data_IF_519067065622
#
_entry.id   IF_519067065622
#
_cell.length_a   1.000
_cell.length_b   1.000
_cell.length_c   1.000
_cell.angle_alpha   90.00
_cell.angle_beta   90.00
_cell.angle_gamma   90.00
#
_symmetry.space_group_name_H-M   'P 1'
#
loop_
_entity.id
_entity.type
_entity.pdbx_description
1 polymer ?
#
# COMPACT_ATOMS: atom_id res chain seq x y z
N UNK A 1 -6.88 -5.41 -30.52
CA UNK A 1 -5.77 -6.84 -29.93
C UNK A 1 -6.39 -8.38 -29.32
N UNK A 2 -8.05 -8.63 -29.48
CA UNK A 2 -9.04 -9.91 -29.32
C UNK A 2 -8.54 -9.67 -27.45
N UNK A 3 -8.06 -8.83 -27.62
CA UNK A 3 -8.37 -9.04 -25.66
C UNK A 3 -9.66 -8.37 -25.15
N UNK A 4 -10.34 -8.90 -24.17
CA UNK A 4 -11.53 -8.55 -23.46
C UNK A 4 -11.08 -7.15 -22.25
N UNK A 5 -11.67 -6.20 -22.92
CA UNK A 5 -11.14 -5.06 -21.72
C UNK A 5 -12.60 -4.20 -21.15
N UNK A 6 -11.92 -4.75 -19.63
CA UNK A 6 -13.11 -3.75 -18.61
C UNK A 6 -12.53 -2.37 -18.25
N UNK A 7 -13.79 -1.69 -18.29
CA UNK A 7 -13.68 -0.39 -18.13
C UNK A 7 -13.70 -0.25 -16.77
N UNK A 8 -13.55 0.26 -16.04
CA UNK A 8 -13.70 0.77 -14.55
C UNK A 8 -13.73 2.13 -14.58
N UNK A 9 -14.15 2.96 -15.39
CA UNK A 9 -14.34 4.29 -15.53
C UNK A 9 -13.35 5.22 -14.22
N UNK A 10 -13.70 6.21 -13.44
CA UNK A 10 -12.86 6.60 -12.73
C UNK A 10 -12.74 6.42 -11.35
N UNK A 11 -11.93 6.07 -11.14
CA UNK A 11 -11.66 4.72 -9.81
C UNK A 11 -10.45 5.27 -9.07
N UNK A 12 -9.96 4.97 -7.63
CA UNK A 12 -9.01 5.36 -6.83
C UNK A 12 -7.85 3.92 -7.49
N UNK A 13 -6.68 3.76 -6.99
CA UNK A 13 -5.82 3.02 -7.40
C UNK A 13 -6.22 1.72 -6.16
N UNK A 14 -6.81 1.94 -4.90
CA UNK A 14 -7.04 1.31 -4.04
C UNK A 14 -8.40 0.35 -4.95
N UNK A 15 -9.42 1.07 -5.84
CA UNK A 15 -10.51 0.39 -6.58
C UNK A 15 -10.40 -0.71 -7.11
N UNK A 16 -9.22 -0.20 -7.95
CA UNK A 16 -8.51 -0.53 -9.10
C UNK A 16 -8.07 -1.79 -9.01
N UNK A 17 -6.87 -1.78 -7.76
CA UNK A 17 -6.97 -3.12 -7.16
C UNK A 17 -7.74 -4.07 -6.32
N UNK A 18 -8.55 -3.48 -5.83
CA UNK A 18 -9.47 -4.39 -5.30
C UNK A 18 -10.38 -5.34 -6.73
N UNK A 19 -10.82 -4.23 -7.69
CA UNK A 19 -11.65 -4.91 -8.91
C UNK A 19 -10.55 -5.95 -9.89
N UNK A 20 -9.54 -5.75 -9.69
CA UNK A 20 -8.74 -6.74 -10.64
C UNK A 20 -8.67 -8.11 -9.64
N UNK A 21 -8.77 -8.05 -8.51
CA UNK A 21 -8.67 -9.19 -7.79
C UNK A 21 -9.87 -9.91 -7.64
N UNK A 22 -11.11 -9.13 -7.35
CA UNK A 22 -11.94 -9.64 -7.17
C UNK A 22 -12.57 -10.34 -8.57
N UNK A 23 -12.19 -9.53 -9.74
CA UNK A 23 -12.95 -10.07 -10.74
C UNK A 23 -11.85 -11.18 -11.36
N UNK A 24 -10.70 -11.05 -10.86
CA UNK A 24 -9.88 -11.81 -11.05
C UNK A 24 -8.98 -12.24 -12.31
N UNK A 25 -9.13 -10.69 -12.78
CA UNK A 25 -8.38 -10.23 -14.01
C UNK A 25 -7.19 -10.51 -13.59
N UNK A 26 -6.20 -10.57 -15.49
CA UNK A 26 -4.99 -11.03 -15.02
C UNK A 26 -4.00 -9.89 -15.71
N UNK A 27 -4.48 -9.00 -15.47
CA UNK A 27 -3.90 -7.31 -15.20
C UNK A 27 -4.86 -6.52 -15.34
N UNK A 28 -4.49 -5.32 -14.61
CA UNK A 28 -5.26 -3.95 -14.59
C UNK A 28 -3.99 -2.59 -14.94
N UNK A 29 -4.80 -1.88 -15.48
CA UNK A 29 -3.87 -0.39 -16.19
C UNK A 29 -4.66 0.80 -15.32
N UNK A 30 -3.88 1.42 -14.45
CA UNK A 30 -3.98 2.45 -13.46
C UNK A 30 -3.11 3.72 -13.87
N UNK A 31 -4.07 4.35 -15.04
CA UNK A 31 -3.89 5.51 -15.38
C UNK A 31 -3.92 6.74 -14.70
N UNK A 32 -2.82 7.68 -14.32
CA UNK A 32 -3.02 8.94 -13.39
C UNK A 32 -2.84 9.82 -14.51
N UNK A 33 -3.81 11.20 -14.25
CA UNK A 33 -3.68 12.24 -15.19
C UNK A 33 -2.85 13.16 -14.45
N UNK A 34 -1.81 14.19 -15.09
CA UNK A 34 -1.66 15.54 -14.10
C UNK A 34 -0.38 15.69 -15.94
N UNK A 35 0.14 16.51 -15.43
CA UNK A 35 1.78 17.09 -16.27
C UNK A 35 2.25 15.79 -17.02
N UNK A 36 2.43 14.68 -16.56
CA UNK A 36 3.18 13.48 -16.34
C UNK A 36 2.00 12.54 -16.56
N UNK A 37 1.34 12.00 -17.38
CA UNK A 37 0.46 10.39 -17.68
C UNK A 37 1.34 9.49 -17.00
N UNK A 38 0.68 8.22 -15.86
CA UNK A 38 1.55 7.44 -15.34
C UNK A 38 0.67 6.41 -15.24
N UNK A 39 1.13 5.25 -16.04
CA UNK A 39 0.32 4.29 -15.92
C UNK A 39 0.84 3.15 -15.17
N UNK A 40 0.51 2.66 -13.86
CA UNK A 40 0.65 1.81 -12.86
C UNK A 40 0.22 0.16 -13.68
N UNK A 41 0.86 -0.59 -13.74
CA UNK A 41 0.65 -2.10 -14.09
C UNK A 41 0.42 -3.18 -12.91
N UNK A 42 -1.12 -3.45 -12.28
CA UNK A 42 -1.27 -4.32 -11.47
C UNK A 42 -1.46 -5.71 -11.96
N UNK A 43 -0.67 -6.85 -11.63
CA UNK A 43 -0.97 -7.99 -12.04
C UNK A 43 -2.29 -8.97 -10.81
N UNK A 44 -1.82 -10.07 -11.13
CA UNK A 44 -2.65 -11.16 -10.00
C UNK A 44 -3.16 -10.29 -8.98
N UNK A 45 -4.29 -10.86 -8.33
CA UNK A 45 -4.86 -9.92 -7.06
C UNK A 45 -4.76 -8.77 -6.79
N UNK A 46 -4.60 -7.80 -7.90
CA UNK A 46 -4.57 -6.18 -8.13
C UNK A 46 -3.17 -5.87 -7.30
N UNK A 47 -2.21 -6.69 -6.93
CA UNK A 47 -0.97 -6.28 -6.71
C UNK A 47 -0.06 -5.74 -7.77
N UNK A 48 1.18 -5.53 -7.50
CA UNK A 48 2.29 -4.68 -8.47
C UNK A 48 2.85 -5.59 -9.54
N UNK A 49 2.32 -5.85 -10.58
CA UNK A 49 3.14 -6.82 -12.03
C UNK A 49 4.52 -6.86 -11.56
N UNK A 50 4.88 -7.96 -12.18
CA UNK A 50 6.34 -8.74 -12.05
C UNK A 50 7.06 -7.63 -13.03
N UNK A 51 7.85 -7.29 -13.25
CA UNK A 51 9.45 -7.09 -13.44
C UNK A 51 9.60 -7.40 -14.64
N UNK A 52 9.37 -9.01 -15.77
CA UNK A 52 9.20 -9.34 -16.74
C UNK A 52 8.29 -8.64 -17.31
N UNK A 53 6.32 -8.89 -16.78
CA UNK A 53 5.93 -8.12 -17.40
C UNK A 53 5.68 -6.97 -17.98
N UNK A 54 6.39 -6.14 -17.13
CA UNK A 54 6.29 -4.57 -16.95
C UNK A 54 7.32 -4.39 -18.26
N UNK A 55 8.95 -4.82 -18.22
CA UNK A 55 9.32 -4.83 -19.22
C UNK A 55 8.87 -5.06 -20.98
N UNK A 56 8.53 -6.41 -20.86
CA UNK A 56 7.77 -6.78 -21.90
C UNK A 56 6.71 -6.00 -22.34
N UNK A 57 5.73 -5.34 -21.81
CA UNK A 57 4.71 -4.33 -22.15
C UNK A 57 5.92 -3.14 -22.84
N UNK A 58 6.59 -2.38 -22.07
CA UNK A 58 7.41 -1.37 -22.30
C UNK A 58 7.99 -1.76 -23.82
N UNK A 59 8.54 -2.76 -23.92
CA UNK A 59 8.91 -3.53 -25.57
C UNK A 59 8.27 -3.24 -26.34
N UNK A 60 6.94 -3.67 -26.13
CA UNK A 60 6.23 -3.46 -27.11
C UNK A 60 5.71 -2.61 -27.57
N UNK A 61 5.58 -1.50 -26.64
CA UNK A 61 5.17 -0.26 -26.60
C UNK A 61 6.25 0.63 -27.30
N UNK A 62 7.81 0.37 -27.14
CA UNK A 62 8.53 1.28 -28.21
C UNK A 62 8.81 0.84 -28.79
N UNK A 63 8.76 -0.31 -29.37
CA UNK A 63 8.56 -0.96 -30.78
C UNK A 63 7.44 -1.01 -31.65
N UNK A 64 6.51 0.04 -31.04
CA UNK A 64 4.99 0.17 -31.63
C UNK A 64 4.81 -1.48 -32.31
N UNK A 65 5.03 -2.75 -31.93
CA UNK A 65 4.67 -3.79 -32.07
C UNK A 65 3.34 -4.39 -31.70
N UNK A 66 2.58 -4.46 -32.18
CA UNK A 66 1.14 -4.40 -31.40
C UNK A 66 0.68 -5.67 -32.31
N UNK A 67 0.00 -6.88 -31.43
CA UNK A 67 -0.62 -7.95 -32.23
C UNK A 67 -2.24 -7.54 -32.77
N UNK A 68 -2.22 -7.77 -33.86
CA UNK A 68 -3.54 -7.54 -34.58
C UNK A 68 -4.83 -9.00 -34.64
N UNK A 69 -6.30 -8.71 -33.96
CA UNK A 69 -6.53 -10.16 -33.97
C UNK A 69 -7.62 -9.81 -35.21
N UNK A 70 -8.14 -11.06 -35.54
CA UNK A 70 -9.29 -10.84 -36.86
C UNK A 70 -10.28 -10.33 -36.34
N UNK A 71 -10.66 -9.76 -37.09
CA UNK A 71 -12.18 -9.04 -36.50
C UNK A 71 -13.24 -9.97 -35.75
N UNK A 72 -13.10 -11.17 -36.36
CA UNK A 72 -14.39 -12.27 -35.88
C UNK A 72 -13.71 -12.34 -34.20
N UNK A 73 -12.42 -11.98 -33.59
CA UNK A 73 -11.97 -12.33 -32.05
C UNK A 73 -12.02 -10.81 -31.27
N UNK A 74 -12.69 -10.00 -32.45
CA UNK A 74 -12.47 -8.30 -31.66
C UNK A 74 -13.79 -8.10 -30.35
N UNK A 75 -13.62 -7.72 -29.23
CA UNK A 75 -14.21 -7.37 -28.10
C UNK A 75 -14.42 -6.42 -28.11
N UNK A 76 -16.32 -6.32 -27.49
CA UNK A 76 -16.19 -4.60 -27.20
C UNK A 76 -15.79 -4.21 -25.34
N UNK A 77 -15.49 -3.05 -25.27
CA UNK A 77 -15.03 -2.32 -23.98
C UNK A 77 -16.38 -2.43 -23.47
N UNK A 78 -15.98 -3.68 -22.27
CA UNK A 78 -17.48 -3.64 -20.99
C UNK A 78 -17.25 -2.63 -20.11
N UNK A 79 -18.34 -1.75 -19.45
CA UNK A 79 -18.37 -1.04 -19.40
C UNK A 79 -18.36 -1.90 -17.93
N UNK A 80 -17.68 -1.39 -16.52
CA UNK A 80 -17.39 -2.06 -16.08
C UNK A 80 -17.49 -0.99 -14.04
N UNK A 81 -18.25 0.55 -14.40
CA UNK A 81 -18.25 1.15 -13.66
C UNK A 81 -18.79 0.80 -12.29
N UNK A 82 -20.19 -0.26 -12.67
CA UNK A 82 -20.37 -0.83 -10.92
C UNK A 82 -19.83 -1.68 -10.07
N UNK A 83 -18.18 -1.84 -10.44
CA UNK A 83 -17.48 -2.73 -9.27
C UNK A 83 -17.25 -1.13 -8.61
N UNK A 84 -17.50 -0.15 -8.50
CA UNK A 84 -17.59 0.46 -7.22
C UNK A 84 -18.59 0.01 -6.52
N UNK A 85 -19.96 0.14 -6.57
CA UNK A 85 -21.00 -1.30 -5.56
C UNK A 85 -20.04 -1.77 -5.42
N UNK A 86 -19.58 -2.78 -5.52
CA UNK A 86 -19.13 -4.16 -5.13
C UNK A 86 -17.90 -3.48 -3.96
N UNK A 87 -17.03 -2.87 -4.80
CA UNK A 87 -16.57 -2.30 -3.83
C UNK A 87 -17.03 -1.64 -2.22
N UNK A 88 -18.04 -0.74 -1.97
CA UNK A 88 -18.77 -0.57 -1.25
C UNK A 88 -19.47 -1.48 -0.21
N UNK A 89 -20.09 -2.46 -0.88
CA UNK A 89 -20.77 -3.61 -0.30
C UNK A 89 -19.28 -4.12 0.36
N UNK A 90 -18.22 -4.68 0.19
CA UNK A 90 -16.68 -4.75 0.63
C UNK A 90 -16.54 -4.30 2.05
N UNK A 91 -16.32 -2.65 1.67
CA UNK A 91 -16.43 -1.73 2.95
C UNK A 91 -17.52 -2.22 4.11
N UNK A 92 -19.36 -2.18 3.64
CA UNK A 92 -19.71 -2.36 4.68
C UNK A 92 -19.76 -3.60 4.80
N UNK A 93 -18.92 -4.84 4.76
CA UNK A 93 -18.36 -6.18 5.52
C UNK A 93 -17.20 -6.31 6.50
N UNK A 94 -16.55 -5.17 6.01
CA UNK A 94 -15.38 -4.81 6.94
C UNK A 94 -16.07 -4.03 8.63
N UNK A 95 -17.47 -3.88 8.53
CA UNK A 95 -17.91 -2.94 9.72
C UNK A 95 -19.33 -3.61 9.86
N UNK A 96 -19.47 -5.13 10.24
CA UNK A 96 -21.03 -5.80 10.14
C UNK A 96 -22.36 -4.75 11.42
N UNK A 97 -21.34 -4.57 12.67
CA UNK A 97 -22.40 -4.18 13.58
C UNK A 97 -22.44 -2.26 12.87
N UNK A 98 -21.99 -1.78 12.08
CA UNK A 98 -21.86 -0.60 12.51
C UNK A 98 -20.41 0.30 12.50
N UNK A 99 -20.84 1.79 12.99
CA UNK A 99 -19.58 2.64 13.28
C UNK A 99 -20.58 3.70 14.38
N UNK A 100 -21.57 3.25 14.69
CA UNK A 100 -23.15 4.21 15.42
C UNK A 100 -22.12 4.42 17.15
N UNK A 101 -21.75 5.76 17.63
CA UNK A 101 -21.27 6.36 18.08
C UNK A 101 -19.79 6.42 18.46
N UNK A 102 -19.36 5.94 17.02
CA UNK A 102 -17.88 6.82 16.42
C UNK A 102 -17.96 8.01 16.15
N UNK A 103 -17.16 8.88 16.10
CA UNK A 103 -16.77 10.44 15.06
C UNK A 103 -16.12 10.19 14.78
N UNK A 104 -15.62 10.30 13.43
CA UNK A 104 -14.35 10.55 12.52
C UNK A 104 -15.09 11.48 11.31
N UNK A 105 -13.96 12.33 10.74
CA UNK A 105 -13.77 12.91 9.55
C UNK A 105 -12.89 12.71 8.31
N UNK A 106 -13.26 12.04 7.31
CA UNK A 106 -12.33 11.95 6.39
C UNK A 106 -11.60 13.41 5.30
N UNK A 107 -10.92 13.22 5.01
CA UNK A 107 -10.26 14.26 4.00
C UNK A 107 -9.03 13.47 3.15
N UNK A 108 -9.55 13.58 1.75
CA UNK A 108 -8.12 13.38 0.65
C UNK A 108 -8.06 14.66 -0.53
N UNK A 109 -7.08 14.73 -1.39
CA UNK A 109 -6.62 15.69 -2.08
C UNK A 109 -7.66 15.42 -3.38
N UNK A 110 -8.18 13.82 -3.47
CA UNK A 110 -8.62 13.48 -4.40
C UNK A 110 -10.47 13.41 -3.65
N UNK A 111 -11.09 14.74 -4.48
CA UNK A 111 -12.40 14.66 -4.15
C UNK A 111 -13.39 13.61 -3.77
N UNK A 112 -12.94 12.71 -4.78
CA UNK A 112 -14.15 11.80 -5.40
C UNK A 112 -13.56 10.55 -4.11
N UNK A 113 -12.63 10.52 -3.66
CA UNK A 113 -11.59 9.46 -2.72
C UNK A 113 -12.37 10.26 -1.26
N UNK A 114 -12.05 11.23 -1.25
CA UNK A 114 -13.01 12.07 0.31
C UNK A 114 -14.49 11.90 0.25
N UNK A 115 -15.40 12.06 -1.01
CA UNK A 115 -16.87 11.99 -1.41
C UNK A 115 -17.25 10.26 -0.18
N UNK A 116 -16.12 9.37 -0.94
CA UNK A 116 -16.28 7.51 -1.27
C UNK A 116 -16.16 7.89 0.46
N UNK A 117 -15.31 7.87 0.71
CA UNK A 117 -15.30 7.90 2.49
C UNK A 117 -15.49 8.19 3.37
N UNK A 118 -15.92 9.73 2.98
CA UNK A 118 -17.24 10.46 4.18
C UNK A 118 -18.68 9.85 4.09
N UNK A 119 -18.76 9.18 2.67
CA UNK A 119 -20.09 8.31 2.20
C UNK A 119 -20.39 7.34 2.90
N UNK A 120 -19.32 6.47 2.41
CA UNK A 120 -18.69 5.12 3.43
C UNK A 120 -18.96 5.22 5.21
N UNK A 121 -18.83 5.83 5.99
CA UNK A 121 -18.57 6.53 7.18
C UNK A 121 -20.12 6.91 7.70
N UNK A 122 -20.58 7.84 7.00
CA UNK A 122 -21.96 8.07 7.19
C UNK A 122 -22.45 6.88 7.15
N UNK A 123 -22.72 6.04 5.94
CA UNK A 123 -23.73 4.59 5.90
C UNK A 123 -23.49 3.88 6.92
N UNK A 124 -22.37 3.42 7.59
CA UNK A 124 -21.69 2.67 8.60
C UNK A 124 -22.54 3.40 10.16
N UNK A 125 -23.01 4.93 9.75
CA UNK A 125 -23.19 4.96 11.14
C UNK A 125 -22.50 6.24 12.07
N UNK A 126 -21.39 6.36 11.39
CA UNK A 126 -20.31 6.83 12.12
C UNK A 126 -20.55 8.69 12.25
N UNK A 127 -20.85 9.62 12.99
CA UNK A 127 -20.75 10.88 13.15
C UNK A 127 -19.56 11.47 12.31
N UNK A 128 -19.58 12.12 11.18
CA UNK A 128 -18.54 12.50 10.05
C UNK A 128 -18.19 14.03 10.26
N UNK A 129 -19.05 14.57 11.56
CA UNK A 129 -18.94 16.63 11.41
C UNK A 129 -17.56 16.77 12.71
N UNK A 130 -16.86 15.88 13.47
CA UNK A 130 -16.31 15.75 14.32
C UNK A 130 -15.58 14.16 14.43
N UNK A 131 -14.60 14.58 15.03
CA UNK A 131 -13.71 13.24 15.77
C UNK A 131 -12.38 13.71 15.36
N UNK A 132 -11.65 12.10 15.52
CA UNK A 132 -10.39 12.21 14.67
C UNK A 132 -10.24 12.23 13.06
N UNK A 133 -9.42 12.85 12.72
CA UNK A 133 -9.21 13.45 10.91
C UNK A 133 -8.54 12.18 10.36
N UNK A 134 -9.04 11.49 9.44
CA UNK A 134 -8.56 9.95 8.54
C UNK A 134 -8.20 10.86 7.04
N UNK A 135 -6.87 11.02 7.31
CA UNK A 135 -6.48 11.40 5.84
C UNK A 135 -6.16 10.40 5.15
N UNK A 136 -7.03 10.01 4.26
CA UNK A 136 -6.21 9.44 2.50
C UNK A 136 -5.65 9.56 1.85
N UNK A 137 -4.64 8.91 1.56
CA UNK A 137 -3.92 9.21 0.21
C UNK A 137 -4.60 9.20 -0.96
N UNK A 138 -4.09 10.32 -2.09
CA UNK A 138 -4.82 10.90 -3.22
C UNK A 138 -5.02 9.41 -4.34
N UNK A 139 -4.05 8.31 -3.89
CA UNK A 139 -4.47 6.88 -4.70
C UNK A 139 -5.48 6.09 -3.85
N UNK A 140 -5.65 6.13 -2.85
CA UNK A 140 -6.45 5.80 -1.82
C UNK A 140 -5.94 4.58 -1.13
N UNK A 141 -4.39 4.55 -0.87
CA UNK A 141 -4.22 3.02 -0.71
C UNK A 141 -3.17 2.98 0.42
N UNK A 142 -3.22 4.47 0.98
CA UNK A 142 -2.61 4.80 2.58
C UNK A 142 -3.29 5.50 3.25
N UNK A 143 -3.47 5.31 4.77
CA UNK A 143 -4.53 6.09 5.47
C UNK A 143 -3.15 6.73 6.53
N UNK A 144 -3.31 7.94 7.31
CA UNK A 144 -2.80 9.00 7.81
C UNK A 144 -3.62 9.19 8.83
N UNK A 145 -3.57 9.69 10.13
CA UNK A 145 -4.49 9.99 10.99
C UNK A 145 -4.12 11.36 11.91
N UNK A 146 -4.45 12.03 12.09
CA UNK A 146 -4.80 13.55 13.38
C UNK A 146 -5.36 12.73 14.02
N UNK A 147 -5.30 12.84 15.73
CA UNK A 147 -6.13 12.18 16.55
C UNK A 147 -7.04 13.64 17.15
N UNK A 148 -8.16 13.46 17.95
CA UNK A 148 -8.97 14.29 18.37
C UNK A 148 -8.24 15.43 19.46
N UNK A 149 -6.65 15.22 19.89
CA UNK A 149 -5.90 16.00 20.42
C UNK A 149 -4.68 16.83 19.26
N UNK A 150 -5.13 16.76 18.31
CA UNK A 150 -4.43 17.13 17.29
C UNK A 150 -2.86 16.54 16.80
N UNK A 151 -2.68 15.51 17.17
CA UNK A 151 -1.48 14.77 17.21
C UNK A 151 -1.81 14.19 15.65
N UNK A 152 -0.56 14.03 14.87
CA UNK A 152 -0.60 13.24 13.68
C UNK A 152 0.30 12.17 13.86
N UNK A 153 -0.18 10.97 13.04
CA UNK A 153 -0.09 9.67 13.41
C UNK A 153 -0.16 9.06 11.86
N UNK A 154 1.34 8.97 11.64
CA UNK A 154 1.81 8.41 10.49
C UNK A 154 1.25 7.01 9.48
N UNK A 155 0.72 6.81 8.68
CA UNK A 155 0.20 5.53 7.84
C UNK A 155 1.07 4.32 8.37
N UNK A 156 2.27 4.26 8.64
CA UNK A 156 3.27 3.15 9.35
C UNK A 156 2.56 2.76 10.56
N UNK A 157 2.43 3.73 11.33
CA UNK A 157 1.68 3.26 12.89
C UNK A 157 0.45 2.75 12.83
N UNK A 158 -0.14 3.64 12.18
CA UNK A 158 -1.94 2.70 11.37
C UNK A 158 -2.02 1.56 10.87
N UNK A 159 -0.21 0.99 10.17
CA UNK A 159 -0.36 -0.17 9.78
C UNK A 159 0.03 -1.05 11.02
N UNK A 160 1.00 -0.62 11.75
CA UNK A 160 1.38 -1.60 12.34
C UNK A 160 0.42 -1.83 14.00
N UNK A 161 -0.60 -0.67 14.28
CA UNK A 161 -1.66 -1.08 15.08
C UNK A 161 -2.36 -1.93 14.52
N UNK A 162 -2.97 -2.11 13.32
CA UNK A 162 -4.14 -2.99 12.52
C UNK A 162 -3.36 -4.26 12.75
N UNK A 163 -2.00 -4.56 11.54
CA UNK A 163 -1.17 -6.14 11.98
C UNK A 163 -1.36 -6.27 13.59
N UNK A 164 -0.80 -5.25 14.76
CA UNK A 164 -1.11 -6.19 16.03
C UNK A 164 -2.10 -6.49 16.42
N UNK A 165 -2.91 -6.14 15.98
CA UNK A 165 -4.94 -6.94 16.40
C UNK A 165 -4.59 -7.73 15.42
N UNK A 166 -4.63 -8.15 14.45
CA UNK A 166 -4.44 -9.63 13.22
C UNK A 166 -3.35 -10.61 14.31
N UNK A 167 -2.54 -10.19 15.16
CA UNK A 167 -1.35 -11.41 15.57
C UNK A 167 -2.12 -11.30 16.75
N UNK A 168 -2.85 -10.45 17.49
CA UNK A 168 -3.74 -11.01 19.11
C UNK A 168 -5.02 -11.76 18.51
N UNK A 169 -5.52 -11.77 17.24
CA UNK A 169 -6.00 -12.87 16.69
C UNK A 169 -5.63 -13.83 16.15
N UNK A 170 -4.48 -14.25 16.18
CA UNK A 170 -3.92 -15.41 15.83
C UNK A 170 -4.03 -15.46 14.26
N UNK A 171 -3.54 -14.41 13.83
CA UNK A 171 -3.58 -13.97 12.42
C UNK A 171 -2.08 -13.99 11.78
N UNK A 172 -1.46 -14.13 10.82
CA UNK A 172 -0.13 -13.91 9.83
C UNK A 172 -0.77 -12.74 9.23
N UNK A 173 0.36 -11.92 8.36
CA UNK A 173 -0.10 -10.61 7.86
C UNK A 173 1.15 -10.89 6.73
N UNK A 174 0.55 -10.23 5.31
CA UNK A 174 1.37 -10.19 4.66
C UNK A 174 1.73 -8.76 3.78
N UNK A 175 2.76 -8.11 4.04
CA UNK A 175 3.40 -6.69 3.63
C UNK A 175 4.79 -6.43 2.62
N UNK A 176 4.44 -5.45 2.30
CA UNK A 176 4.99 -4.91 1.36
C UNK A 176 6.80 -5.18 1.64
N UNK A 177 7.88 -5.89 1.11
CA UNK A 177 9.56 -5.63 1.52
C UNK A 177 9.77 -4.24 2.13
N UNK A 178 9.35 -3.11 1.84
CA UNK A 178 10.02 -1.90 2.17
C UNK A 178 8.50 -1.33 3.53
N UNK A 179 7.80 -2.05 3.80
CA UNK A 179 7.19 -2.24 5.46
C UNK A 179 7.71 -2.05 6.40
N UNK A 180 7.57 -1.52 7.39
CA UNK A 180 8.76 -1.44 8.75
C UNK A 180 8.59 -2.72 9.47
N UNK A 181 10.27 -3.47 9.91
CA UNK A 181 10.57 -4.32 10.21
C UNK A 181 10.26 -4.58 11.46
N UNK A 182 10.13 -3.40 12.59
CA UNK A 182 9.19 -3.31 13.65
C UNK A 182 7.78 -4.38 13.97
N UNK A 183 7.48 -4.50 12.61
CA UNK A 183 6.19 -5.20 12.94
C UNK A 183 6.48 -6.81 12.92
N UNK A 184 7.68 -7.33 12.32
CA UNK A 184 8.37 -8.45 12.62
C UNK A 184 8.45 -8.73 13.81
N UNK A 185 9.02 -8.54 14.33
CA UNK A 185 9.42 -8.07 15.97
C UNK A 185 8.01 -8.42 16.83
N UNK A 186 7.29 -7.55 16.25
CA UNK A 186 5.64 -7.49 16.98
C UNK A 186 5.22 -9.19 16.69
N UNK A 187 5.06 -9.37 15.21
CA UNK A 187 4.74 -10.85 15.11
C UNK A 187 4.94 -11.87 15.90
N UNK A 188 6.46 -11.93 16.11
CA UNK A 188 7.02 -12.83 17.03
C UNK A 188 6.58 -13.26 18.13
N UNK A 189 6.59 -11.67 18.95
CA UNK A 189 6.03 -12.12 20.46
C UNK A 189 4.40 -12.67 20.28
N UNK A 190 3.76 -12.32 19.37
CA UNK A 190 2.68 -13.53 19.22
C UNK A 190 2.91 -14.70 18.79
N UNK A 191 3.98 -15.28 18.72
CA UNK A 191 4.05 -16.74 17.38
C UNK A 191 3.71 -16.54 16.35
N UNK A 192 3.53 -15.25 15.68
CA UNK A 192 2.86 -15.21 14.10
C UNK A 192 4.37 -14.84 13.17
N UNK A 193 3.65 -14.20 11.67
CA UNK A 193 4.68 -14.27 11.04
C UNK A 193 4.30 -13.14 10.23
N UNK A 194 4.93 -12.39 9.68
CA UNK A 194 4.60 -11.58 8.53
C UNK A 194 5.74 -11.80 7.11
N UNK A 195 4.87 -12.35 6.30
CA UNK A 195 4.66 -12.55 4.60
C UNK A 195 5.35 -11.67 3.85
N UNK A 196 6.66 -10.98 3.61
CA UNK A 196 7.11 -9.86 2.65
C UNK A 196 7.04 -10.17 1.05
N UNK A 197 5.95 -9.08 0.47
CA UNK A 197 5.87 -9.51 -0.96
C UNK A 197 6.72 -8.62 -1.69
N UNK A 198 7.61 -8.65 -2.56
CA UNK A 198 8.52 -7.66 -3.47
C UNK A 198 7.19 -6.50 -4.13
N UNK A 199 7.55 -5.36 -3.98
CA UNK A 199 6.93 -4.29 -4.68
C UNK A 199 7.07 -4.60 -6.43
N UNK A 200 8.29 -5.35 -6.63
CA UNK A 200 8.68 -5.12 -8.28
C UNK A 200 9.76 -6.76 -8.59
N UNK A 201 8.47 -8.30 -8.41
CA UNK A 201 8.80 -9.26 -8.30
C UNK A 201 9.79 -9.97 -9.76
N UNK A 202 10.69 -10.24 -9.44
CA UNK A 202 11.50 -10.97 -10.78
C UNK A 202 10.97 -12.39 -11.47
N UNK A 203 10.96 -12.92 -9.55
CA UNK A 203 10.11 -14.16 -10.05
C UNK A 203 8.93 -14.72 -8.91
N UNK A 204 8.59 -15.95 -8.58
CA UNK A 204 7.88 -15.88 -7.86
C UNK A 204 7.53 -16.98 -6.43
N UNK A 205 8.91 -15.82 -5.60
CA UNK A 205 9.36 -16.59 -4.39
C UNK A 205 8.79 -16.20 -3.66
N UNK A 206 7.66 -14.89 -3.94
CA UNK A 206 7.24 -14.11 -2.76
C UNK A 206 5.71 -14.59 -3.16
N UNK A 207 5.29 -16.06 -3.93
CA UNK A 207 3.92 -16.49 -4.12
C UNK A 207 3.07 -16.21 -3.06
N UNK A 208 3.48 -17.16 -1.85
CA UNK A 208 2.86 -17.38 -0.77
C UNK A 208 2.65 -15.91 -0.18
N UNK A 209 3.47 -15.17 -0.27
CA UNK A 209 3.36 -13.58 0.87
C UNK A 209 1.77 -12.80 -0.50
N UNK A 210 1.95 -12.80 -1.61
CA UNK A 210 1.34 -12.89 -2.51
C UNK A 210 -0.12 -13.02 -2.20
N UNK A 211 -0.70 -14.20 -1.97
CA UNK A 211 -1.83 -15.16 -1.43
C UNK A 211 -2.52 -14.48 -0.85
N UNK A 212 -1.75 -14.64 0.32
CA UNK A 212 -2.16 -13.91 1.43
C UNK A 212 -2.61 -12.60 1.95
N UNK A 213 -2.27 -11.90 0.85
CA UNK A 213 -1.96 -10.47 0.70
C UNK A 213 -3.25 -9.92 -0.63
N UNK A 214 -3.99 -10.98 -1.14
CA UNK A 214 -4.51 -10.96 -1.91
C UNK A 214 -6.07 -10.81 -0.91
N UNK A 215 -6.16 -11.97 -0.01
CA UNK A 215 -7.23 -11.97 1.19
C UNK A 215 -7.03 -10.54 2.05
N UNK A 216 -5.93 -10.07 2.07
CA UNK A 216 -5.78 -8.66 2.95
C UNK A 216 -5.62 -7.25 2.83
N UNK A 217 -6.84 -7.22 1.32
CA UNK A 217 -6.82 -5.46 1.03
C UNK A 217 -6.98 -4.52 2.12
N UNK A 218 -7.02 -5.30 2.72
CA UNK A 218 -6.84 -3.58 3.93
C UNK A 218 -5.71 -2.92 4.23
N UNK A 219 -4.35 -4.07 4.07
CA UNK A 219 -3.55 -3.81 3.91
C UNK A 219 -2.52 -2.52 3.35
N UNK A 220 -3.48 -2.42 2.15
CA UNK A 220 -3.01 -1.03 0.92
C UNK A 220 -4.21 -1.02 0.70
N UNK A 221 -5.42 -0.85 1.12
CA UNK A 221 -6.41 0.19 0.96
C UNK A 221 -6.81 1.12 2.16
N UNK A 222 -6.88 2.08 1.96
CA UNK A 222 -6.66 3.11 3.06
C UNK A 222 -8.33 3.37 3.29
N UNK A 223 -9.49 3.65 3.01
CA UNK A 223 -10.58 3.38 3.39
C UNK A 223 -10.76 1.87 3.94
N UNK A 224 -10.42 0.84 3.66
CA UNK A 224 -10.61 -0.03 4.52
C UNK A 224 -9.89 -0.23 5.75
N UNK A 225 -8.77 0.14 5.40
CA UNK A 225 -7.92 0.72 6.91
C UNK A 225 -8.56 1.24 8.09
N UNK A 226 -9.27 2.23 7.18
CA UNK A 226 -9.94 2.95 8.37
C UNK A 226 -10.87 2.98 8.65
N UNK A 227 -12.41 2.25 8.10
CA UNK A 227 -13.18 1.53 8.75
C UNK A 227 -12.75 0.44 9.43
N UNK A 228 -11.71 -0.42 9.56
CA UNK A 228 -11.13 -1.29 10.43
C UNK A 228 -10.93 -0.85 11.63
N UNK A 229 -9.80 0.28 11.24
CA UNK A 229 -9.57 1.06 12.78
C UNK A 229 -10.53 1.80 13.67
N UNK A 230 -11.75 2.30 13.00
CA UNK A 230 -12.61 2.72 13.89
C UNK A 230 -13.47 1.74 14.40
N UNK A 231 -13.76 0.47 13.43
CA UNK A 231 -14.22 -0.77 13.97
C UNK A 231 -13.59 -1.44 15.16
N UNK A 232 -12.01 -0.97 15.25
CA UNK A 232 -11.00 -1.16 16.60
C UNK A 232 -11.33 -0.70 17.13
N UNK A 233 -11.24 0.87 17.50
CA UNK A 233 -12.09 1.60 18.58
C UNK A 233 -12.78 1.31 19.27
N UNK A 234 -14.14 1.26 18.14
CA UNK A 234 -15.88 0.86 18.97
C UNK A 234 -15.97 -0.36 19.79
N UNK A 235 -14.98 -1.60 19.14
CA UNK A 235 -14.59 -2.59 19.84
C UNK A 235 -14.30 -2.73 21.56
N UNK A 236 -13.15 -2.07 20.88
CA UNK A 236 -11.94 -1.90 22.33
C UNK A 236 -12.64 -1.13 23.65
N UNK A 237 -13.51 -0.02 23.32
CA UNK A 237 -14.01 1.68 24.10
C UNK A 237 -12.72 2.00 24.02
N UNK A 238 -11.48 1.83 23.69
CA UNK A 238 -10.53 2.68 24.06
C UNK A 238 -9.91 4.00 22.86
N UNK A 239 -9.18 5.32 23.20
CA UNK A 239 -8.48 6.15 22.67
C UNK A 239 -8.15 5.22 21.60
N UNK A 240 -6.88 6.23 20.76
CA UNK A 240 -6.03 5.77 19.42
C UNK A 240 -4.99 5.58 20.22
N UNK A 241 -4.87 7.06 21.21
CA UNK A 241 -3.63 6.78 21.98
C UNK A 241 -3.36 6.01 22.48
N UNK A 242 -4.29 5.14 23.38
CA UNK A 242 -4.46 3.91 24.14
C UNK A 242 -3.94 2.76 23.25
N UNK A 243 -4.67 2.58 22.52
CA UNK A 243 -3.91 1.62 21.37
C UNK A 243 -2.78 1.52 21.09
N UNK A 244 -1.99 2.79 20.09
CA UNK A 244 -0.55 3.31 19.82
C UNK A 244 -0.18 2.70 20.98
N UNK A 245 -0.47 2.86 22.09
CA UNK A 245 0.53 2.63 23.19
C UNK A 245 1.25 1.13 23.29
N UNK A 246 0.71 0.16 22.87
CA UNK A 246 0.59 -1.33 22.59
C UNK A 246 1.92 -1.37 21.51
N UNK A 247 1.95 -0.19 20.91
CA UNK A 247 2.66 -0.27 19.53
C UNK A 247 4.18 -0.37 19.73
N UNK A 248 5.24 -0.54 19.53
CA UNK A 248 6.77 -0.20 20.01
C UNK A 248 6.87 0.98 19.23
N UNK A 249 7.69 1.83 19.86
CA UNK A 249 8.06 3.32 18.84
C UNK A 249 8.95 3.05 18.18
N UNK A 250 8.30 3.65 16.68
CA UNK A 250 9.57 3.71 15.97
C UNK A 250 9.05 4.58 14.52
N UNK A 251 9.81 5.13 14.05
CA UNK A 251 9.38 6.36 12.94
C UNK A 251 10.25 5.83 11.64
N UNK A 252 9.40 6.11 10.37
CA UNK A 252 10.35 5.76 8.94
C UNK A 252 10.75 6.80 8.61
N UNK A 253 11.43 7.54 7.68
CA UNK A 253 11.48 8.54 6.75
C UNK A 253 12.10 7.77 5.65
N UNK A 254 11.33 8.38 4.25
CA UNK A 254 11.56 7.71 3.09
C UNK A 254 12.20 9.06 1.94
N UNK A 255 13.05 8.83 1.73
CA UNK A 255 13.86 9.81 0.64
C UNK A 255 14.26 9.12 -0.76
N UNK A 256 13.65 10.31 -1.67
CA UNK A 256 14.08 9.60 -2.73
C UNK A 256 15.46 10.35 -3.25
N UNK A 257 16.75 10.17 -3.77
CA UNK A 257 17.30 10.64 -4.27
C UNK A 257 17.79 10.26 -5.72
N UNK A 258 17.95 11.57 -6.75
CA UNK A 258 18.72 10.88 -8.10
C UNK A 258 20.46 10.86 -7.95
N UNK A 259 20.84 9.65 -8.32
CA UNK A 259 22.27 8.91 -8.25
C UNK A 259 23.00 9.91 -9.73
N UNK A 260 24.30 9.92 -9.55
CA UNK A 260 24.98 10.27 -10.85
C UNK A 260 25.22 8.91 -11.69
N UNK A 261 25.37 7.70 -10.68
CA UNK A 261 25.85 6.39 -11.29
C UNK A 261 24.51 5.73 -11.00
N UNK A 262 24.59 4.33 -11.73
CA UNK A 262 23.40 3.22 -11.94
C UNK A 262 23.10 3.03 -10.55
N UNK A 263 21.82 2.81 -9.88
CA UNK A 263 21.83 2.33 -8.73
C UNK A 263 22.03 0.86 -8.71
N UNK A 264 22.35 0.02 -9.15
CA UNK A 264 23.05 -1.27 -9.60
C UNK A 264 24.30 -1.33 -9.39
N UNK A 265 25.06 -0.50 -9.67
CA UNK A 265 26.31 -0.08 -8.96
C UNK A 265 26.67 0.56 -7.73
N UNK A 266 26.05 1.48 -6.88
CA UNK A 266 26.23 1.51 -5.83
C UNK A 266 25.50 0.21 -4.88
N UNK A 267 25.15 -0.11 -4.93
CA UNK A 267 24.25 -2.04 -4.66
C UNK A 267 25.37 -2.51 -4.52
N UNK A 268 26.27 -2.75 -5.50
CA UNK A 268 27.39 -3.54 -5.66
C UNK A 268 28.22 -3.11 -4.57
N UNK A 269 28.88 -2.02 -4.65
CA UNK A 269 29.47 -1.44 -3.68
C UNK A 269 29.20 -1.83 -2.45
N UNK A 270 27.71 -1.97 -2.04
CA UNK A 270 27.60 -1.86 -0.53
C UNK A 270 27.24 -3.00 -0.24
N UNK A 271 27.31 -4.57 -1.59
CA UNK A 271 26.84 -5.45 -1.00
C UNK A 271 27.45 -6.44 -0.07
N UNK A 272 29.31 -5.57 0.44
CA UNK A 272 29.65 -6.11 1.45
C UNK A 272 29.07 -5.94 3.05
N UNK A 273 28.03 -4.71 2.53
CA UNK A 273 27.70 -3.37 4.19
C UNK A 273 26.49 -4.05 4.81
N UNK A 274 25.62 -4.57 3.91
CA UNK A 274 24.53 -4.91 4.51
C UNK A 274 23.76 -6.76 4.07
N UNK A 275 22.90 -6.62 4.13
CA UNK A 275 22.00 -8.02 3.60
C UNK A 275 21.34 -7.57 2.19
N UNK A 276 21.57 -8.57 1.32
CA UNK A 276 20.92 -7.91 -0.02
C UNK A 276 19.41 -8.87 -0.07
N UNK A 277 18.54 -7.73 -0.60
CA UNK A 277 16.98 -8.71 -1.00
C UNK A 277 17.08 -8.48 -1.96
N UNK A 278 16.03 -9.32 -2.30
CA UNK A 278 15.39 -9.19 -3.94
C UNK A 278 14.88 -7.60 -4.55
N UNK A 279 14.62 -6.80 -3.39
CA UNK A 279 14.23 -5.18 -3.67
C UNK A 279 15.15 -3.91 -4.17
N UNK A 280 16.18 -4.71 -2.72
CA UNK A 280 17.73 -3.96 -2.57
C UNK A 280 18.63 -4.01 -1.78
N UNK A 281 19.01 -3.68 -0.96
CA UNK A 281 20.01 -3.59 0.48
C UNK A 281 19.20 -3.12 1.33
N UNK A 282 19.53 -4.23 2.78
CA UNK A 282 18.70 -3.97 4.11
C UNK A 282 20.22 -3.25 4.97
N UNK A 283 20.87 -2.33 5.16
CA UNK A 283 21.97 -1.71 6.13
C UNK A 283 21.34 -1.61 7.56
N UNK A 284 21.82 -2.60 8.33
CA UNK A 284 22.10 -2.13 9.74
C UNK A 284 23.12 -1.68 10.28
N UNK A 285 22.89 -0.46 11.31
CA UNK A 285 23.35 0.60 12.12
C UNK A 285 22.33 0.50 13.38
N UNK A 286 23.56 0.85 14.43
CA UNK A 286 24.12 0.41 15.21
C UNK A 286 22.13 1.63 16.53
N UNK A 287 21.41 2.35 15.94
CA UNK A 287 20.24 3.01 16.14
C UNK A 287 19.16 3.13 15.09
N UNK A 288 19.06 1.63 13.85
CA UNK A 288 17.95 2.00 13.50
C UNK A 288 18.66 0.85 11.80
N UNK A 289 17.64 0.66 11.17
CA UNK A 289 18.23 0.36 9.38
C UNK A 289 17.75 1.03 8.59
N UNK A 290 18.32 0.91 7.53
CA UNK A 290 17.82 1.49 6.09
C UNK A 290 17.64 0.36 5.22
N UNK A 291 16.79 0.49 4.37
CA UNK A 291 16.18 -0.39 3.22
C UNK A 291 16.64 0.55 1.72
N UNK A 292 17.74 -0.11 1.00
CA UNK A 292 18.27 0.75 -0.39
C UNK A 292 17.29 0.31 -1.20
N UNK A 293 16.49 0.87 -2.33
CA UNK A 293 15.49 0.18 -3.16
C UNK A 293 15.70 0.82 -4.53
N UNK A 294 16.20 0.47 -5.48
CA UNK A 294 16.37 1.23 -7.06
C UNK A 294 14.47 1.53 -7.58
N UNK A 295 14.53 2.52 -7.88
CA UNK A 295 13.22 3.05 -8.64
C UNK A 295 13.62 2.40 -9.81
N UNK A 296 11.93 2.02 -9.90
CA UNK A 296 11.53 1.44 -11.69
C UNK A 296 12.10 2.14 -12.66
N UNK A 297 12.23 3.85 -12.39
CA UNK A 297 12.40 4.64 -12.99
C UNK A 297 13.69 5.60 -13.14
N UNK A 298 14.59 5.48 -13.83
CA UNK A 298 15.93 6.73 -13.81
C UNK A 298 16.88 5.78 -13.10
N UNK A 299 17.69 6.63 -12.68
CA UNK A 299 18.84 6.91 -11.63
C UNK A 299 18.16 6.88 -10.30
N UNK A 300 17.36 6.82 -9.55
CA UNK A 300 16.52 7.36 -8.98
C UNK A 300 16.44 6.38 -7.45
N UNK A 301 17.21 5.86 -6.57
CA UNK A 301 17.72 5.60 -5.49
C UNK A 301 16.09 6.10 -3.87
N UNK A 302 15.90 5.00 -3.50
CA UNK A 302 15.12 5.24 -2.65
C UNK A 302 15.34 4.62 -0.88
N UNK A 303 15.69 5.85 -0.50
CA UNK A 303 15.97 5.22 1.32
C UNK A 303 14.77 5.10 2.16
N UNK A 304 15.06 3.87 2.54
CA UNK A 304 13.98 3.71 3.82
C UNK A 304 14.29 3.47 5.19
N UNK A 305 14.27 5.07 6.17
CA UNK A 305 14.97 4.31 7.43
C UNK A 305 13.87 4.26 8.19
N UNK A 306 14.08 3.40 9.54
CA UNK A 306 13.78 2.95 10.30
C UNK A 306 14.30 3.18 11.41
N UNK A 307 13.91 3.84 12.72
CA UNK A 307 15.01 4.25 13.91
C UNK A 307 13.51 4.68 14.66
N UNK A 308 14.13 4.34 16.07
CA UNK A 308 13.56 5.13 17.00
C UNK A 308 12.31 6.42 17.14
N UNK A 309 12.99 7.20 16.69
CA UNK A 309 12.28 8.69 16.21
C UNK A 309 12.77 9.14 14.79
N UNK A 310 12.02 9.98 14.54
CA UNK A 310 12.02 10.80 13.21
C UNK A 310 13.65 11.35 12.89
N UNK A 311 14.24 11.95 13.85
CA UNK A 311 15.25 12.79 13.66
C UNK A 311 16.74 11.89 13.67
N UNK A 312 16.39 10.64 14.45
CA UNK A 312 17.42 9.58 14.74
C UNK A 312 17.25 8.87 12.83
N UNK A 313 16.04 8.54 12.30
CA UNK A 313 15.60 8.07 10.73
C UNK A 313 16.28 8.92 9.74
N UNK A 314 16.37 10.15 9.71
CA UNK A 314 16.75 11.59 8.96
C UNK A 314 17.89 11.97 9.16
N UNK A 315 19.17 11.26 9.97
CA UNK A 315 20.10 11.55 10.68
C UNK A 315 20.94 9.83 9.67
N UNK A 316 20.07 8.76 9.72
CA UNK A 316 20.93 7.81 9.26
C UNK A 316 20.33 8.01 7.82
N UNK A 317 20.20 8.52 7.28
CA UNK A 317 19.57 9.04 5.98
C UNK A 317 20.44 9.76 5.25
N UNK A 318 20.41 10.79 6.13
CA UNK A 318 21.92 12.02 5.63
C UNK A 318 23.40 11.35 5.87
N UNK A 319 23.31 10.71 7.08
CA UNK A 319 25.06 9.71 7.27
C UNK A 319 25.48 8.74 6.24
N UNK A 320 24.19 8.50 5.39
CA UNK A 320 24.84 7.70 4.11
C UNK A 320 24.36 8.94 2.54
N UNK A 321 24.30 10.02 2.93
CA UNK A 321 24.90 10.48 1.19
C UNK A 321 25.89 11.63 1.73
N UNK A 322 26.55 11.75 2.95
CA UNK A 322 28.29 11.77 3.19
C UNK A 322 29.44 10.84 2.68
#
# INVERSE_FOLDING_TARGET
TGARVWDFGRVLESQMAFGVSFCSLDVGFYITGGPKCCIKVLGEGGLPASRPLERELQGHLTRGEFIRCAWSSYHDIADMAGVRLLYQQELYRCAPEGLSGISARAKCLNREGERLFEDTLSRLGCDVSRGALLHLSECGTKLSVTDEEGEFIPFERILALCALYEFKEGRDVALPSDAPQTIDAMAEKYGRKVYRYLTCPADKRDQEARRISCSQLWLRDGIMTGVRLLVLLKRTGRSLRELLSEVPRFATVCRAIELVCSPGVLLGELHGEGEPTQDGIVLSRDRGHLMLRPSKQGQMLRIIAEAATPEIADDLVSSLME
#
